data_IF_554220117854
#
_entry.id   IF_554220117854
#
_cell.length_a   1.000
_cell.length_b   1.000
_cell.length_c   1.000
_cell.angle_alpha   90.00
_cell.angle_beta   90.00
_cell.angle_gamma   90.00
#
_symmetry.space_group_name_H-M   'P 1'
#
loop_
_entity.id
_entity.type
_entity.pdbx_description
1 polymer ?
#
# COMPACT_ATOMS: atom_id res chain seq x y z
N UNK A 1 -9.29 -11.83 58.47
CA UNK A 1 -9.67 -11.39 57.29
C UNK A 1 -8.32 -10.45 57.17
N UNK A 2 -7.86 -10.69 55.86
CA UNK A 2 -6.96 -10.34 55.46
C UNK A 2 -6.99 -8.74 54.01
N UNK A 3 -6.92 -7.76 54.92
CA UNK A 3 -7.00 -6.53 53.98
C UNK A 3 -5.54 -6.40 53.26
N UNK A 4 -5.79 -7.09 51.74
CA UNK A 4 -4.99 -6.57 51.19
C UNK A 4 -4.93 -5.12 50.74
N UNK A 5 -4.00 -3.78 51.22
CA UNK A 5 -3.58 -2.82 51.17
C UNK A 5 -2.81 -2.60 49.67
N UNK A 6 -3.53 -1.68 49.01
CA UNK A 6 -2.99 -1.52 47.34
C UNK A 6 -1.39 -0.70 48.11
N UNK A 7 -0.22 -1.12 47.09
CA UNK A 7 0.88 -0.44 47.89
C UNK A 7 1.53 0.42 46.72
N UNK A 8 1.35 1.43 46.39
CA UNK A 8 2.09 1.26 44.88
C UNK A 8 3.30 1.81 45.54
N UNK A 9 4.35 1.78 44.56
CA UNK A 9 5.86 1.58 44.49
C UNK A 9 6.42 2.32 43.42
N UNK A 10 6.45 3.84 43.42
CA UNK A 10 6.77 4.55 42.64
C UNK A 10 8.90 4.40 42.88
N UNK A 11 9.68 3.44 42.05
CA UNK A 11 11.41 3.71 42.12
C UNK A 11 11.95 5.09 41.92
N UNK A 12 11.48 5.45 41.20
CA UNK A 12 12.17 7.24 40.47
C UNK A 12 11.07 8.26 41.14
N UNK A 13 10.98 8.72 42.05
CA UNK A 13 10.19 9.89 41.67
C UNK A 13 10.65 11.46 41.93
N UNK A 14 11.96 11.48 41.95
CA UNK A 14 12.80 12.63 42.00
C UNK A 14 12.76 12.95 40.36
N UNK A 15 13.42 12.35 39.39
CA UNK A 15 13.07 12.47 38.07
C UNK A 15 12.03 13.10 37.91
N UNK A 16 10.61 12.18 38.35
CA UNK A 16 9.52 12.93 37.69
C UNK A 16 8.81 14.34 38.64
N UNK A 17 9.33 14.16 39.58
CA UNK A 17 8.65 15.47 40.54
C UNK A 17 7.09 15.22 40.80
N UNK A 18 6.41 15.97 40.49
CA UNK A 18 4.76 16.00 40.92
C UNK A 18 4.29 15.42 40.37
N UNK A 19 4.55 15.43 38.64
CA UNK A 19 4.33 15.06 37.48
C UNK A 19 3.64 13.65 36.91
N UNK A 20 3.49 12.67 37.82
CA UNK A 20 3.65 11.50 37.84
C UNK A 20 1.75 10.98 39.18
N UNK A 21 0.95 10.76 38.14
CA UNK A 21 -0.68 11.00 38.72
C UNK A 21 -0.84 8.83 38.08
N UNK A 22 -1.75 8.70 39.78
CA UNK A 22 -2.23 7.23 39.66
C UNK A 22 -3.71 7.24 38.54
N UNK A 23 -3.84 7.32 37.74
CA UNK A 23 -5.53 7.00 36.73
C UNK A 23 -5.99 5.53 36.67
N UNK A 24 -5.48 4.84 36.81
CA UNK A 24 -6.07 3.46 36.89
C UNK A 24 -7.17 3.47 37.89
N UNK A 25 -7.86 1.81 37.68
CA UNK A 25 -8.49 1.33 38.90
C UNK A 25 -8.28 -0.07 38.94
N UNK A 26 -7.64 -0.41 40.09
CA UNK A 26 -7.18 -1.90 40.08
C UNK A 26 -8.42 -3.19 40.23
N UNK A 27 -9.44 -2.18 40.63
CA UNK A 27 -10.64 -3.37 40.99
C UNK A 27 -11.02 -3.88 39.14
N UNK A 28 -10.67 -2.62 38.24
CA UNK A 28 -11.05 -2.80 36.80
C UNK A 28 -9.57 -3.57 35.90
N UNK A 29 -8.98 -4.22 36.87
CA UNK A 29 -7.68 -4.71 36.54
C UNK A 29 -6.69 -3.24 35.37
N UNK A 30 -6.68 -2.29 36.26
CA UNK A 30 -6.37 -1.24 35.62
C UNK A 30 -5.07 -0.64 36.67
N UNK A 31 -3.59 -0.68 36.34
CA UNK A 31 -2.56 0.33 37.08
C UNK A 31 -2.13 1.15 36.32
N UNK A 32 -2.80 2.12 35.18
CA UNK A 32 -2.46 2.75 34.26
C UNK A 32 -1.56 3.88 35.19
N UNK A 33 -0.82 4.90 34.77
CA UNK A 33 0.08 5.91 35.69
C UNK A 33 -0.22 7.10 34.55
N UNK A 34 -0.37 8.54 34.71
CA UNK A 34 0.09 9.69 33.79
C UNK A 34 1.17 10.57 34.13
N UNK A 35 1.84 10.36 33.10
CA UNK A 35 2.99 11.44 33.05
C UNK A 35 3.00 12.55 32.42
N UNK A 36 2.85 13.56 33.21
CA UNK A 36 1.77 14.99 32.59
C UNK A 36 3.45 15.58 32.55
N UNK A 37 2.85 16.94 31.41
CA UNK A 37 4.43 18.15 30.88
C UNK A 37 5.06 16.98 30.51
N UNK A 38 5.20 16.19 29.54
CA UNK A 38 6.67 14.99 29.15
C UNK A 38 7.64 16.25 28.43
N UNK A 39 8.84 16.03 29.11
CA UNK A 39 10.53 16.63 29.16
C UNK A 39 11.28 15.27 27.95
N UNK A 40 11.93 16.24 27.17
CA UNK A 40 12.60 15.06 26.78
C UNK A 40 13.52 14.30 27.83
N UNK A 41 13.70 14.61 28.47
CA UNK A 41 14.47 13.30 29.70
C UNK A 41 13.62 12.65 30.03
N UNK A 42 12.44 12.54 29.61
CA UNK A 42 11.53 11.41 30.10
C UNK A 42 11.33 10.39 29.38
N UNK A 43 12.57 10.39 28.00
CA UNK A 43 12.94 9.39 27.21
C UNK A 43 13.00 8.14 27.81
N UNK A 44 12.90 6.56 27.31
CA UNK A 44 13.25 5.97 27.67
C UNK A 44 12.54 4.85 27.83
N UNK A 45 12.80 3.62 29.08
CA UNK A 45 11.88 2.51 29.31
C UNK A 45 11.40 2.33 30.23
N UNK A 46 9.98 2.42 30.44
CA UNK A 46 9.21 2.02 31.48
C UNK A 46 8.64 0.62 32.25
N UNK A 47 8.55 0.27 33.00
CA UNK A 47 8.61 -0.78 33.84
C UNK A 47 7.31 -0.91 34.58
N UNK A 48 6.43 -1.81 34.35
CA UNK A 48 5.55 -1.96 35.01
C UNK A 48 5.49 -3.83 35.88
N UNK A 49 5.36 -3.20 37.34
CA UNK A 49 5.16 -5.04 37.69
C UNK A 49 4.04 -4.64 38.70
N UNK A 50 3.25 -6.13 38.48
CA UNK A 50 1.92 -6.58 38.97
C UNK A 50 2.16 -7.11 39.97
N UNK A 51 1.34 -7.36 40.67
CA UNK A 51 1.60 -8.32 42.07
C UNK A 51 0.47 -8.18 42.34
N UNK A 52 -0.61 -9.51 42.16
CA UNK A 52 -1.60 -9.35 43.34
C UNK A 52 -2.10 -10.91 43.98
N UNK A 53 -1.65 -10.80 45.29
CA UNK A 53 -1.45 -11.47 46.64
C UNK A 53 -3.08 -12.07 46.12
N UNK A 54 -3.35 -13.87 46.53
CA UNK A 54 -1.89 -14.76 46.75
C UNK A 54 -1.58 -15.08 45.77
N UNK A 55 -1.16 -14.69 44.42
CA UNK A 55 -0.54 -15.15 43.42
C UNK A 55 0.61 -14.66 43.04
N UNK A 56 1.39 -16.05 43.03
CA UNK A 56 2.88 -15.33 43.30
C UNK A 56 3.59 -15.42 42.02
N UNK A 57 2.71 -15.36 41.02
CA UNK A 57 3.44 -15.15 40.06
C UNK A 57 3.36 -13.24 39.26
N UNK A 58 4.53 -12.64 39.64
CA UNK A 58 4.87 -10.98 39.23
C UNK A 58 4.29 -10.90 38.04
N UNK A 59 3.43 -10.28 37.31
CA UNK A 59 3.29 -9.62 36.04
C UNK A 59 4.47 -8.51 36.07
N UNK A 60 4.69 -8.57 34.52
CA UNK A 60 5.71 -7.83 34.05
C UNK A 60 5.43 -7.37 32.70
N UNK A 61 5.29 -5.71 32.74
CA UNK A 61 5.09 -5.66 30.99
C UNK A 61 6.04 -4.05 31.25
N UNK A 62 6.61 -4.05 29.67
CA UNK A 62 7.52 -3.04 29.49
C UNK A 62 7.25 -2.06 28.22
N UNK A 63 7.29 -0.63 28.33
CA UNK A 63 6.50 0.49 27.32
C UNK A 63 7.92 1.45 26.98
N UNK A 64 8.45 1.21 25.35
CA UNK A 64 9.32 2.08 25.03
C UNK A 64 8.63 4.02 24.92
N UNK A 65 9.17 4.64 25.57
CA UNK A 65 8.74 6.19 25.40
C UNK A 65 9.38 6.96 24.70
N UNK A 66 9.07 7.56 23.67
CA UNK A 66 9.95 8.12 22.50
C UNK A 66 9.37 9.66 22.74
N UNK A 67 10.26 10.53 22.93
CA UNK A 67 9.85 12.06 23.02
C UNK A 67 9.61 13.11 21.82
N UNK A 68 9.32 13.35 21.31
CA UNK A 68 9.17 14.16 19.90
C UNK A 68 9.21 15.43 19.80
N UNK A 69 10.16 16.37 19.79
CA UNK A 69 9.93 17.85 19.65
C UNK A 69 9.45 18.27 18.17
N UNK A 70 9.73 17.77 17.40
CA UNK A 70 8.67 17.66 15.79
C UNK A 70 8.03 16.73 15.59
N UNK A 71 6.73 17.14 14.98
CA UNK A 71 5.96 16.05 14.33
C UNK A 71 6.61 15.34 13.45
N UNK A 72 7.05 14.10 13.47
CA UNK A 72 7.29 13.19 12.44
C UNK A 72 6.57 13.31 11.30
N UNK A 73 7.18 13.74 9.71
CA UNK A 73 7.19 13.56 8.62
C UNK A 73 5.88 12.80 8.29
N UNK A 74 4.40 13.73 8.29
CA UNK A 74 3.42 12.62 7.47
C UNK A 74 3.55 11.72 6.72
N UNK A 75 3.66 10.99 6.57
CA UNK A 75 4.25 9.64 5.21
C UNK A 75 3.01 9.99 4.24
N UNK A 76 3.28 11.14 3.26
CA UNK A 76 2.13 11.89 2.17
C UNK A 76 1.91 10.48 1.15
N UNK A 77 1.07 10.32 0.89
CA UNK A 77 0.29 9.35 0.66
C UNK A 77 0.21 9.81 -1.34
N UNK A 78 0.68 11.00 -1.32
CA UNK A 78 1.39 11.45 -2.91
C UNK A 78 2.51 10.90 -3.14
N UNK A 79 3.37 10.32 -2.50
CA UNK A 79 4.37 9.65 -3.00
C UNK A 79 4.10 8.14 -3.88
N UNK A 80 2.92 7.77 -2.68
CA UNK A 80 2.27 6.04 -3.81
C UNK A 80 0.92 6.27 -4.76
N UNK A 81 0.33 7.78 -4.99
CA UNK A 81 0.09 8.03 -5.92
C UNK A 81 0.73 8.13 -6.90
N UNK A 82 2.35 8.94 -7.39
CA UNK A 82 2.48 9.15 -8.00
C UNK A 82 3.54 8.02 -8.32
N UNK A 83 4.06 7.13 -7.87
CA UNK A 83 3.98 5.98 -8.44
C UNK A 83 3.14 4.64 -9.35
N UNK A 84 2.04 5.02 -8.14
CA UNK A 84 0.96 4.27 -9.09
C UNK A 84 0.33 4.89 -10.72
N UNK A 85 0.44 6.18 -10.96
CA UNK A 85 0.36 6.75 -12.16
C UNK A 85 0.83 6.49 -12.90
N UNK A 86 2.38 7.10 -12.83
CA UNK A 86 3.34 6.45 -13.75
C UNK A 86 3.28 5.20 -14.40
N UNK A 87 3.37 3.76 -13.48
CA UNK A 87 3.06 2.83 -13.78
C UNK A 87 1.76 2.60 -14.89
N UNK A 88 0.93 2.45 -14.18
CA UNK A 88 -0.50 2.26 -14.94
C UNK A 88 -0.77 3.23 -16.13
N UNK A 89 -0.26 4.37 -16.21
CA UNK A 89 0.02 5.21 -16.87
C UNK A 89 0.66 4.63 -18.21
N UNK A 90 1.73 4.08 -17.90
CA UNK A 90 2.50 3.95 -19.29
C UNK A 90 2.00 2.53 -20.06
N UNK A 91 1.72 1.61 -18.62
CA UNK A 91 0.69 0.32 -18.68
C UNK A 91 -0.33 0.44 -20.13
N UNK A 92 -1.29 1.24 -20.00
CA UNK A 92 -2.26 1.92 -20.69
C UNK A 92 -2.05 2.01 -22.00
N UNK A 93 -0.81 3.21 -22.30
CA UNK A 93 -0.46 4.00 -23.38
C UNK A 93 0.41 2.58 -24.45
N UNK A 94 0.70 1.78 -23.75
CA UNK A 94 1.73 0.75 -24.41
C UNK A 94 0.33 -0.26 -24.78
N UNK A 95 -0.82 -0.64 -23.96
CA UNK A 95 -1.56 -1.60 -24.57
C UNK A 95 -2.90 -0.56 -25.90
N UNK A 96 -2.68 0.99 -25.37
CA UNK A 96 -3.61 1.44 -26.67
C UNK A 96 -2.22 1.54 -27.89
N UNK A 97 -1.51 1.66 -28.02
CA UNK A 97 -0.49 1.75 -29.28
C UNK A 97 -0.57 -0.02 -29.82
N UNK A 98 -0.39 -0.59 -29.26
CA UNK A 98 -0.36 -1.98 -29.50
C UNK A 98 -1.93 -2.33 -30.24
N UNK A 99 -2.93 -1.84 -29.72
CA UNK A 99 -4.31 -2.08 -30.40
C UNK A 99 -4.26 -1.09 -31.49
N UNK A 100 -3.77 0.49 -31.32
CA UNK A 100 -3.53 0.50 -32.68
C UNK A 100 -2.90 0.31 -34.13
N UNK A 101 -1.82 -0.25 -34.13
CA UNK A 101 -0.81 -1.03 -34.53
C UNK A 101 -1.38 -2.46 -35.09
N UNK A 102 -2.37 -2.96 -34.00
CA UNK A 102 -2.66 -4.59 -34.47
C UNK A 102 -4.06 -3.79 -35.44
N UNK A 103 -4.76 -2.80 -35.51
CA UNK A 103 -5.86 -2.83 -36.32
C UNK A 103 -5.55 -1.70 -37.43
N UNK A 104 -4.72 -1.31 -37.47
CA UNK A 104 -3.70 -0.71 -39.03
C UNK A 104 -3.36 -1.77 -39.38
N UNK A 105 -2.50 -3.30 -39.02
CA UNK A 105 -1.87 -4.09 -40.14
C UNK A 105 -3.63 -4.83 -40.38
N UNK A 106 -4.46 -5.28 -39.67
CA UNK A 106 -5.43 -6.12 -39.99
C UNK A 106 -5.73 -5.28 -41.36
N UNK A 107 -6.35 -4.41 -41.20
CA UNK A 107 -7.01 -2.96 -42.30
C UNK A 107 -6.20 -3.57 -43.64
N UNK A 108 -4.50 -2.97 -43.44
CA UNK A 108 -3.96 -3.19 -44.66
C UNK A 108 -3.77 -4.94 -44.95
N UNK A 109 -3.61 -5.96 -44.23
CA UNK A 109 -3.51 -7.29 -44.52
C UNK A 109 -5.03 -7.43 -45.98
N UNK A 110 -6.43 -7.20 -45.11
CA UNK A 110 -7.55 -7.06 -45.61
C UNK A 110 -7.39 -6.68 -46.98
N UNK A 111 -7.09 -5.33 -47.25
CA UNK A 111 -6.82 -4.64 -48.42
C UNK A 111 -5.97 -5.47 -49.24
N UNK A 112 -5.00 -5.75 -48.99
CA UNK A 112 -4.12 -6.67 -49.31
C UNK A 112 -4.58 -8.05 -50.36
N UNK A 113 -5.47 -8.83 -49.76
CA UNK A 113 -6.37 -9.58 -49.60
C UNK A 113 -7.28 -9.62 -50.71
N UNK A 114 -8.04 -8.71 -50.59
CA UNK A 114 -8.70 -7.74 -51.73
C UNK A 114 -8.67 -7.89 -53.08
N UNK A 115 -7.23 -6.57 -53.35
CA UNK A 115 -6.66 -6.49 -54.30
C UNK A 115 -6.07 -8.05 -55.13
N UNK A 116 -5.80 -8.91 -54.30
CA UNK A 116 -5.32 -9.94 -54.98
C UNK A 116 -6.26 -10.95 -55.67
N UNK A 117 -7.65 -10.98 -54.69
CA UNK A 117 -8.32 -11.46 -55.51
C UNK A 117 -9.25 -10.81 -56.62
N UNK A 118 -8.79 -9.82 -56.83
CA UNK A 118 -9.74 -8.94 -58.02
C UNK A 118 -8.43 -9.52 -58.71
N UNK A 119 -7.35 -9.14 -58.80
CA UNK A 119 -6.42 -9.39 -59.96
C UNK A 119 -6.42 -11.40 -60.40
N UNK A 120 -6.92 -11.82 -59.84
CA UNK A 120 -7.37 -13.58 -60.24
C UNK A 120 -8.15 -13.34 -60.95
N UNK A 121 -9.42 -12.27 -60.71
CA UNK A 121 -10.80 -12.80 -61.43
C UNK A 121 -10.57 -12.15 -63.32
N UNK A 122 -10.00 -11.08 -62.87
CA UNK A 122 -9.86 -10.25 -64.70
C UNK A 122 -8.50 -10.66 -65.35
N UNK A 123 -7.80 -11.85 -64.80
CA UNK A 123 -6.88 -13.01 -65.39
C UNK A 123 -7.97 -14.18 -66.69
N UNK A 124 -8.89 -14.08 -66.86
CA UNK A 124 -9.43 -15.39 -66.98
C UNK A 124 -10.91 -15.21 -68.19
N UNK A 125 -10.94 -13.88 -68.44
CA UNK A 125 -11.45 -13.66 -69.39
C UNK A 125 -10.61 -13.18 -71.06
N UNK A 126 -10.01 -13.32 -71.10
CA UNK A 126 -9.25 -13.35 -72.17
C UNK A 126 -8.43 -14.47 -73.09
N UNK A 127 -9.53 -15.38 -73.76
CA UNK A 127 -8.99 -16.06 -74.67
C UNK A 127 -9.38 -17.04 -75.30
N UNK A 128 -10.36 -16.40 -76.47
CA UNK A 128 -10.63 -16.92 -77.39
C UNK A 128 -10.95 -16.12 -78.87
N UNK A 129 -9.61 -15.98 -79.99
CA UNK A 129 -10.11 -15.66 -81.04
C UNK A 129 -9.65 -16.03 -82.05
N UNK A 130 -10.60 -16.66 -82.67
CA UNK A 130 -10.02 -17.52 -84.08
C UNK A 130 -10.14 -16.31 -85.16
N UNK A 131 -9.01 -15.93 -86.06
CA UNK A 131 -9.10 -15.46 -87.30
C UNK A 131 -9.42 -16.27 -87.91
N UNK A 132 -10.92 -16.42 -88.98
CA UNK A 132 -11.04 -16.38 -89.80
C UNK A 132 -10.83 -15.32 -90.97
N UNK A 133 -10.06 -15.22 -92.18
CA UNK A 133 -9.87 -14.44 -92.84
C UNK A 133 -9.80 -15.33 -94.12
N UNK A 134 -10.45 -14.66 -95.17
CA UNK A 134 -11.17 -15.84 -96.38
C UNK A 134 -10.58 -14.90 -97.74
N UNK A 135 -10.31 -15.61 -98.49
CA UNK A 135 -10.25 -14.96 -100.45
C UNK A 135 -9.94 -16.36 -101.26
N UNK A 136 -10.90 -16.15 -101.99
CA UNK A 136 -10.94 -17.45 -102.98
C UNK A 136 -10.25 -18.44 -103.56
#
# INVERSE_FOLDING_TARGET
FLQFRMKIMNKQLDRFGNRVEFTGNPTKYDVSFTLKNVQLEDEGTYNCYVLNPPDRHRGHASISLKVLTKEPPKHDSTVAVIVGASVGGFLAVVILVLMVVKCVRRKKQQRLNTDDQKTEEEGKTDGEGNPDEGTK
#
